data_IF_832332233643
#
_entry.id   IF_832332233643
#
_cell.length_a   1.000
_cell.length_b   1.000
_cell.length_c   1.000
_cell.angle_alpha   90.00
_cell.angle_beta   90.00
_cell.angle_gamma   90.00
#
_symmetry.space_group_name_H-M   'P 1'
#
loop_
_entity.id
_entity.type
_entity.pdbx_description
1 polymer ?
#
# COMPACT_ATOMS: atom_id res chain seq x y z
N UNK A 1 -5.96 -20.87 13.02
CA UNK A 1 -5.34 -20.58 11.92
C UNK A 1 -6.00 -19.72 11.28
N UNK A 2 -5.66 -18.86 10.45
CA UNK A 2 -5.82 -17.11 9.81
C UNK A 2 -6.90 -17.50 8.88
N UNK A 3 -7.91 -16.88 8.34
CA UNK A 3 -8.92 -17.18 7.63
C UNK A 3 -8.57 -16.85 6.24
N UNK A 4 -8.99 -17.77 5.41
CA UNK A 4 -8.77 -18.18 3.89
C UNK A 4 -8.76 -16.67 3.40
N UNK A 5 -10.02 -16.35 3.23
CA UNK A 5 -10.78 -14.56 3.10
C UNK A 5 -9.97 -13.83 3.23
N UNK A 6 -9.63 -13.80 4.57
CA UNK A 6 -8.53 -12.91 4.84
C UNK A 6 -6.97 -12.79 4.49
N UNK A 7 -6.46 -13.69 4.29
CA UNK A 7 -5.00 -13.80 3.55
C UNK A 7 -5.36 -13.60 1.93
N UNK A 8 -5.78 -14.24 1.32
CA UNK A 8 -6.37 -13.78 -0.33
C UNK A 8 -6.66 -12.01 0.10
N UNK A 9 -7.42 -11.65 0.34
CA UNK A 9 -8.07 -10.14 0.35
C UNK A 9 -6.84 -9.19 0.83
N UNK A 10 -5.92 -9.41 2.24
CA UNK A 10 -5.04 -8.68 2.54
C UNK A 10 -3.72 -8.73 1.11
N UNK A 11 -3.17 -10.04 0.23
CA UNK A 11 -2.56 -10.30 -0.56
C UNK A 11 -2.80 -9.23 -1.82
N UNK A 12 -4.08 -9.73 -2.43
CA UNK A 12 -4.48 -8.74 -3.55
C UNK A 12 -4.27 -7.12 -2.95
N UNK A 13 -5.02 -6.78 -2.00
CA UNK A 13 -5.00 -5.23 -1.79
C UNK A 13 -3.62 -4.44 -1.81
N UNK A 14 -2.76 -5.94 -0.54
CA UNK A 14 -1.37 -5.13 -0.77
C UNK A 14 -0.46 -4.91 -1.85
N UNK A 15 -0.74 -6.37 -2.22
CA UNK A 15 -0.51 -6.05 -3.94
C UNK A 15 -0.68 -4.69 -4.45
N UNK A 16 -2.08 -4.24 -4.49
CA UNK A 16 -2.49 -3.15 -5.03
C UNK A 16 -1.72 -1.80 -4.77
N UNK A 17 -1.88 -1.81 -3.39
CA UNK A 17 -1.07 -1.17 -2.30
C UNK A 17 0.50 -0.63 -2.97
N UNK A 18 1.19 -1.98 -3.21
CA UNK A 18 2.54 -1.78 -3.67
C UNK A 18 2.90 -1.08 -4.63
N UNK A 19 2.01 -2.08 -6.10
CA UNK A 19 1.67 -1.29 -7.40
C UNK A 19 1.80 0.37 -7.26
N UNK A 20 0.51 0.99 -6.71
CA UNK A 20 0.23 1.97 -6.40
C UNK A 20 1.68 2.87 -5.94
N UNK A 21 1.94 1.79 -5.13
CA UNK A 21 3.57 2.90 -4.33
C UNK A 21 4.86 2.84 -5.47
N UNK A 22 4.92 2.17 -5.63
CA UNK A 22 6.07 2.36 -6.89
C UNK A 22 5.79 2.57 -8.21
N UNK A 23 4.67 3.17 -8.61
CA UNK A 23 3.73 4.08 -9.69
C UNK A 23 4.01 5.52 -9.21
N UNK A 24 4.16 5.27 -8.03
CA UNK A 24 3.84 7.21 -7.66
C UNK A 24 5.27 7.53 -7.45
N UNK A 25 6.40 6.55 -6.76
CA UNK A 25 7.37 6.77 -6.69
C UNK A 25 8.46 7.16 -7.91
N UNK A 26 8.12 6.27 -8.60
CA UNK A 26 8.71 6.60 -10.05
C UNK A 26 8.27 7.71 -10.74
N UNK A 27 7.26 8.24 -10.58
CA UNK A 27 5.78 9.38 -11.29
C UNK A 27 6.92 10.83 -10.92
N UNK A 28 7.15 10.66 -9.44
CA UNK A 28 7.82 11.69 -8.13
C UNK A 28 9.18 11.97 -8.97
N UNK A 29 9.91 10.80 -8.96
CA UNK A 29 11.61 10.80 -9.61
C UNK A 29 11.45 10.89 -11.34
N UNK A 30 10.89 10.86 -11.89
CA UNK A 30 11.13 11.15 -13.34
C UNK A 30 10.41 12.31 -14.07
N UNK A 31 9.78 12.99 -12.63
CA UNK A 31 9.11 14.38 -13.14
C UNK A 31 9.68 15.14 -12.80
N UNK A 32 9.85 15.12 -11.02
CA UNK A 32 10.54 16.12 -10.57
C UNK A 32 10.90 15.74 -8.87
N UNK A 33 12.04 15.54 -8.37
CA UNK A 33 12.53 14.59 -7.00
C UNK A 33 11.79 15.90 -5.70
N UNK A 34 11.49 17.37 -6.28
CA UNK A 34 11.06 18.36 -5.03
C UNK A 34 9.46 17.83 -5.02
N UNK A 35 8.31 16.74 -5.70
CA UNK A 35 7.69 16.25 -5.30
C UNK A 35 7.61 15.58 -4.49
N UNK A 36 8.68 14.52 -4.06
CA UNK A 36 8.50 13.90 -3.07
C UNK A 36 8.40 14.83 -1.35
N UNK A 37 8.86 15.97 -1.11
CA UNK A 37 8.43 16.66 -0.44
C UNK A 37 7.13 17.78 -0.27
N UNK A 38 6.14 17.43 -1.71
CA UNK A 38 5.24 18.58 -1.78
C UNK A 38 4.67 17.91 -0.60
N UNK A 39 3.91 18.87 0.05
CA UNK A 39 2.67 18.59 1.31
C UNK A 39 1.39 18.18 0.81
N UNK A 40 0.91 18.74 -0.33
CA UNK A 40 -0.65 18.80 -1.39
C UNK A 40 -0.13 17.22 -1.57
N UNK A 41 0.51 16.78 -2.43
CA UNK A 41 0.55 15.36 -2.84
C UNK A 41 1.14 14.46 -1.93
N UNK A 42 1.81 14.91 -1.12
CA UNK A 42 1.78 13.99 0.20
C UNK A 42 0.37 13.58 0.50
N UNK A 43 -0.53 14.52 1.29
CA UNK A 43 -2.16 14.26 1.74
C UNK A 43 -2.40 13.28 0.37
N UNK A 44 -2.40 13.61 -0.58
CA UNK A 44 -3.16 13.37 -1.80
C UNK A 44 -2.95 11.74 -1.94
N UNK A 45 -1.39 11.28 -1.72
CA UNK A 45 -1.28 10.16 -1.66
C UNK A 45 -1.12 9.23 -0.58
N UNK A 46 -1.68 9.68 0.71
CA UNK A 46 -1.80 9.35 2.02
C UNK A 46 -3.84 8.76 2.06
N UNK A 47 -4.53 9.67 0.61
CA UNK A 47 -6.00 9.41 0.33
C UNK A 47 -5.99 8.70 -0.02
N UNK A 48 -4.99 7.80 -1.07
CA UNK A 48 -5.16 6.94 -1.83
C UNK A 48 -4.99 5.88 -0.72
N UNK A 49 -4.20 5.72 -0.01
CA UNK A 49 -3.92 4.58 0.39
C UNK A 49 -4.81 4.23 1.79
N UNK A 50 -6.05 5.70 1.90
CA UNK A 50 -7.02 5.00 2.98
C UNK A 50 -7.73 4.89 2.22
N UNK A 51 -8.05 5.07 1.04
CA UNK A 51 -9.08 4.76 -0.14
C UNK A 51 -9.44 3.11 -0.44
N UNK A 52 -8.21 2.81 -0.52
CA UNK A 52 -7.38 1.07 -0.73
C UNK A 52 -7.85 0.16 0.86
N UNK A 53 -7.12 1.10 1.87
CA UNK A 53 -7.75 0.18 2.62
C UNK A 53 -9.62 0.08 3.42
N UNK A 54 -10.38 1.58 3.06
CA UNK A 54 -11.74 1.13 2.85
C UNK A 54 -11.93 0.37 2.41
N UNK A 55 -11.85 0.15 1.20
CA UNK A 55 -12.38 -1.00 -0.04
C UNK A 55 -11.72 -2.08 0.31
N UNK A 56 -10.74 -2.43 0.75
CA UNK A 56 -10.22 -3.72 1.40
C UNK A 56 -10.87 -4.57 2.68
N UNK A 57 -11.16 -3.57 3.44
CA UNK A 57 -12.10 -3.59 4.50
C UNK A 57 -13.56 -3.76 4.63
N UNK A 58 -14.27 -3.22 3.72
CA UNK A 58 -15.58 -3.28 2.75
C UNK A 58 -15.53 -4.41 2.11
N UNK A 59 -14.75 -5.20 1.14
CA UNK A 59 -14.90 -6.02 0.26
C UNK A 59 -14.55 -7.17 1.15
N UNK A 60 -13.88 -6.80 2.15
CA UNK A 60 -13.68 -8.51 3.21
C UNK A 60 -14.69 -8.98 4.05
N UNK A 61 -15.62 -7.47 4.59
CA UNK A 61 -16.68 -7.89 5.50
C UNK A 61 -17.79 -8.38 4.93
N UNK A 62 -17.90 -7.97 3.29
CA UNK A 62 -18.60 -9.13 2.56
C UNK A 62 -18.87 -9.69 2.31
N UNK A 63 -17.34 -10.58 1.87
CA UNK A 63 -16.86 -11.74 1.71
C UNK A 63 -17.02 -12.64 2.92
N UNK A 64 -17.65 -11.99 3.97
CA UNK A 64 -17.37 -12.93 5.59
C UNK A 64 -18.97 -12.95 6.24
N UNK A 65 -19.38 -12.52 4.85
CA UNK A 65 -21.13 -12.51 5.02
C UNK A 65 -21.47 -11.47 6.52
N UNK A 66 -21.08 -10.38 6.48
CA UNK A 66 -20.72 -9.65 7.37
C UNK A 66 -20.19 -9.84 9.29
N UNK A 67 -20.04 -10.93 8.94
CA UNK A 67 -18.97 -11.72 10.29
C UNK A 67 -17.53 -10.85 10.40
N UNK A 68 -17.51 -10.03 11.00
CA UNK A 68 -16.20 -9.44 10.57
C UNK A 68 -15.81 -8.82 11.85
N UNK A 69 -14.89 -9.65 13.11
CA UNK A 69 -14.72 -8.92 14.22
C UNK A 69 -13.30 -7.64 13.85
N UNK A 70 -13.07 -7.24 15.23
CA UNK A 70 -11.95 -5.82 14.93
C UNK A 70 -10.83 -6.39 14.60
N UNK A 71 -10.83 -8.06 15.37
CA UNK A 71 -9.04 -8.35 14.99
C UNK A 71 -8.83 -8.89 13.90
N UNK A 72 -9.75 -9.08 12.77
CA UNK A 72 -9.83 -9.65 11.42
C UNK A 72 -9.72 -8.90 10.89
N UNK A 73 -10.47 -7.69 11.27
CA UNK A 73 -10.03 -6.28 10.31
C UNK A 73 -8.94 -5.87 10.22
N UNK A 74 -8.26 -5.63 11.73
CA UNK A 74 -7.00 -5.01 11.79
C UNK A 74 -5.60 -5.91 11.65
N UNK A 75 -6.49 -7.71 11.95
CA UNK A 75 -5.16 -8.64 10.87
C UNK A 75 -5.44 -8.21 9.03
N UNK A 76 -6.56 -8.06 8.52
CA UNK A 76 -6.67 -7.78 7.19
C UNK A 76 -6.15 -6.94 6.98
N UNK A 77 -6.04 -5.55 7.30
CA UNK A 77 -5.38 -4.17 7.19
C UNK A 77 -3.60 -4.86 6.65
N UNK A 78 -3.52 -5.02 8.54
CA UNK A 78 -1.66 -4.91 9.16
C UNK A 78 -1.47 -5.82 7.68
N UNK A 79 -1.93 -7.14 7.53
CA UNK A 79 -1.09 -7.77 6.61
C UNK A 79 -1.02 -7.29 5.21
N UNK A 80 -2.51 -6.39 4.89
CA UNK A 80 -2.37 -5.42 3.25
C UNK A 80 -1.63 -4.54 3.70
N UNK A 81 -1.20 -3.87 4.52
CA UNK A 81 -0.08 -2.67 4.28
C UNK A 81 0.69 -3.19 4.61
N UNK A 82 1.00 -4.42 5.11
CA UNK A 82 2.54 -5.02 5.57
C UNK A 82 3.13 -5.35 3.89
N UNK A 83 2.39 -5.72 3.26
CA UNK A 83 3.06 -6.45 1.99
C UNK A 83 3.31 -5.28 1.16
N UNK A 84 2.55 -3.90 1.06
CA UNK A 84 1.96 -2.78 0.36
C UNK A 84 3.57 -2.34 0.91
N UNK A 85 3.50 -1.98 1.88
CA UNK A 85 4.97 -0.93 2.28
C UNK A 85 6.45 -1.63 2.53
N UNK A 86 6.22 -3.33 2.53
CA UNK A 86 7.95 -4.08 2.09
C UNK A 86 8.33 -3.95 0.93
N UNK A 87 7.16 -4.20 0.00
CA UNK A 87 7.35 -3.87 -2.00
C UNK A 87 7.61 -3.01 -2.02
N UNK A 88 7.10 -1.37 -1.75
CA UNK A 88 7.32 -0.41 -2.13
C UNK A 88 8.71 0.22 -1.54
N UNK A 89 8.66 -0.02 -0.35
CA UNK A 89 10.07 0.55 0.14
C UNK A 89 11.31 -0.35 -0.33
N UNK A 90 10.77 -1.69 -0.74
CA UNK A 90 12.46 -2.36 -1.19
C UNK A 90 12.35 -1.57 -2.51
N UNK A 91 11.37 -0.99 -3.59
CA UNK A 91 11.80 -0.64 -4.79
C UNK A 91 12.36 0.67 -4.65
N UNK A 92 12.03 1.29 -3.77
CA UNK A 92 12.48 2.42 -2.92
C UNK A 92 13.84 2.49 -2.93
N UNK A 93 14.60 1.61 -2.17
CA UNK A 93 15.40 1.29 -1.97
C UNK A 93 16.07 0.79 -3.09
N UNK A 94 16.04 0.38 -4.07
CA UNK A 94 16.44 -0.54 -5.23
C UNK A 94 16.68 0.89 -6.15
N UNK A 95 15.70 1.92 -6.48
CA UNK A 95 15.97 2.80 -7.15
C UNK A 95 16.85 4.06 -6.86
N UNK A 96 16.99 4.27 -5.44
CA UNK A 96 17.72 5.34 -5.06
C UNK A 96 19.11 4.71 -4.07
N UNK A 97 19.50 3.77 -4.45
CA UNK A 97 20.57 2.74 -4.00
C UNK A 97 21.40 1.71 -4.82
N UNK A 98 20.69 1.63 -5.90
CA UNK A 98 21.28 0.76 -7.18
C UNK A 98 21.01 1.13 -7.87
N UNK A 99 20.43 1.77 -8.64
CA UNK A 99 20.00 2.26 -9.88
C UNK A 99 20.10 3.87 -10.00
N UNK A 100 20.58 4.47 -9.26
CA UNK A 100 20.32 6.07 -9.77
C UNK A 100 20.88 6.88 -8.03
N UNK A 101 22.28 6.45 -7.49
CA UNK A 101 22.39 6.47 -6.00
C UNK A 101 22.99 7.79 -6.20
N UNK A 102 22.96 9.19 -7.44
CA UNK A 102 23.04 10.27 -6.97
C UNK A 102 21.71 11.07 -6.88
N UNK A 103 21.14 10.41 -6.79
CA UNK A 103 19.53 11.36 -6.89
C UNK A 103 19.25 10.89 -4.89
N UNK A 104 19.85 10.50 -4.24
CA UNK A 104 19.87 10.48 -3.09
C UNK A 104 19.86 11.82 -2.08
#
# INVERSE_FOLDING_TARGET
MINEIIKKNAVKYGIISALFGVFATTFMYVIDINLFVNIGLGFGILGVYLLIGIILLSATKKEMQNKFSYKEAFTTYFLSALIGITISTAFSLLLFNVIDTEAR
#
